data_IF_566731498192
#
_entry.id   IF_566731498192
#
_cell.length_a   1.000
_cell.length_b   1.000
_cell.length_c   1.000
_cell.angle_alpha   90.00
_cell.angle_beta   90.00
_cell.angle_gamma   90.00
#
_symmetry.space_group_name_H-M   'P 1'
#
loop_
_entity.id
_entity.type
_entity.pdbx_description
1 polymer ?
#
# COMPACT_ATOMS: atom_id res chain seq x y z
N UNK A 1 4.62 -17.11 -24.77
CA UNK A 1 4.54 -16.04 -24.05
C UNK A 1 5.75 -15.66 -23.17
N UNK A 2 6.94 -15.26 -23.04
CA UNK A 2 7.85 -14.75 -22.31
C UNK A 2 7.64 -14.23 -21.51
N UNK A 3 7.86 -15.06 -19.92
CA UNK A 3 7.38 -14.28 -18.65
C UNK A 3 8.29 -13.35 -18.44
N UNK A 4 7.39 -12.12 -18.82
CA UNK A 4 8.17 -10.40 -18.19
C UNK A 4 8.26 -10.50 -16.73
N UNK A 5 8.77 -10.67 -16.24
CA UNK A 5 8.66 -9.43 -14.83
C UNK A 5 8.05 -8.47 -14.85
N UNK A 6 7.15 -8.11 -14.08
CA UNK A 6 6.52 -7.14 -13.58
C UNK A 6 7.66 -5.59 -13.34
N UNK A 7 7.71 -4.12 -14.18
CA UNK A 7 7.89 -3.48 -13.60
C UNK A 7 7.29 -2.80 -12.79
N UNK A 8 8.49 -2.21 -11.57
CA UNK A 8 7.50 -1.79 -10.37
C UNK A 8 8.73 -0.66 -9.48
N UNK A 9 7.82 0.24 -9.82
CA UNK A 9 8.60 1.31 -9.31
C UNK A 9 8.23 1.65 -7.44
N UNK A 10 9.32 2.11 -6.83
CA UNK A 10 9.08 2.06 -5.31
C UNK A 10 9.57 3.74 -5.08
N UNK A 11 8.19 3.91 -4.52
CA UNK A 11 8.02 5.21 -3.97
C UNK A 11 8.45 5.18 -2.27
N UNK A 12 9.57 5.10 -2.03
CA UNK A 12 10.27 5.46 -0.89
C UNK A 12 9.90 6.94 0.13
N UNK A 13 9.30 6.99 1.07
CA UNK A 13 8.83 8.60 1.54
C UNK A 13 8.99 8.55 2.99
N UNK A 14 9.62 9.43 3.37
CA UNK A 14 9.56 9.51 4.80
C UNK A 14 10.96 10.26 5.58
N UNK A 15 11.09 10.10 7.00
CA UNK A 15 12.39 10.06 7.63
C UNK A 15 12.94 8.77 7.89
N UNK A 16 14.55 9.54 7.38
CA UNK A 16 15.36 8.22 7.44
C UNK A 16 16.14 7.64 8.72
N UNK A 17 15.29 8.20 9.69
CA UNK A 17 15.54 7.88 10.87
C UNK A 17 16.61 6.67 11.46
N UNK A 18 15.91 5.31 11.30
CA UNK A 18 15.99 4.14 11.23
C UNK A 18 17.11 3.41 9.95
N UNK A 19 16.77 4.03 8.54
CA UNK A 19 17.31 3.05 7.69
C UNK A 19 18.88 2.48 7.61
N UNK A 20 19.39 3.18 8.32
CA UNK A 20 20.70 2.40 8.50
C UNK A 20 20.51 0.97 9.06
N UNK A 21 19.57 0.93 9.82
CA UNK A 21 18.95 -0.37 10.49
C UNK A 21 18.25 -1.24 9.71
N UNK A 22 17.56 -0.54 8.80
CA UNK A 22 16.17 -1.16 8.19
C UNK A 22 16.85 -1.69 6.46
N UNK A 23 17.31 -0.91 6.12
CA UNK A 23 17.91 -1.15 4.56
C UNK A 23 18.19 -2.62 4.31
N UNK A 24 18.60 -3.32 4.72
CA UNK A 24 19.60 -4.61 4.62
C UNK A 24 18.11 -5.29 4.13
N UNK A 25 16.96 -5.27 5.22
CA UNK A 25 15.80 -5.87 5.46
C UNK A 25 15.22 -5.43 3.82
N UNK A 26 14.84 -3.95 3.35
CA UNK A 26 14.18 -3.22 2.49
C UNK A 26 14.81 -4.18 0.97
N UNK A 27 16.37 -4.37 0.77
CA UNK A 27 17.35 -4.95 -0.54
C UNK A 27 16.93 -5.73 -0.44
N UNK A 28 17.01 -7.23 0.93
CA UNK A 28 16.91 -8.28 0.77
C UNK A 28 15.20 -8.98 0.07
N UNK A 29 14.52 -8.12 0.46
CA UNK A 29 12.83 -8.59 0.61
C UNK A 29 11.80 -7.51 -0.14
N UNK A 30 12.68 -6.40 -0.71
CA UNK A 30 11.47 -5.34 -1.73
C UNK A 30 12.42 -5.43 -3.29
N UNK A 31 13.90 -4.81 -3.08
CA UNK A 31 14.53 -5.18 -4.26
C UNK A 31 14.83 -6.53 -4.77
N UNK A 32 14.03 -7.35 -5.16
CA UNK A 32 13.99 -9.00 -5.55
C UNK A 32 14.88 -9.39 -6.55
N UNK A 33 14.61 -8.38 -7.85
CA UNK A 33 14.99 -8.26 -8.92
C UNK A 33 15.42 -7.14 -9.88
N UNK A 34 15.82 -6.94 -10.90
CA UNK A 34 16.46 -5.94 -11.75
C UNK A 34 15.44 -4.54 -12.04
N UNK A 35 14.03 -5.31 -12.21
CA UNK A 35 12.99 -4.52 -12.83
C UNK A 35 12.29 -3.47 -11.67
N UNK A 36 13.03 -3.82 -10.27
CA UNK A 36 12.33 -2.71 -9.34
C UNK A 36 13.40 -1.36 -8.94
N UNK A 37 12.76 -0.77 -9.20
CA UNK A 37 13.65 0.73 -9.10
C UNK A 37 12.63 1.41 -8.41
N UNK A 38 13.65 2.46 -7.35
CA UNK A 38 13.21 2.84 -6.11
C UNK A 38 13.47 4.65 -6.73
N UNK A 39 12.33 5.16 -6.42
CA UNK A 39 12.22 6.43 -6.35
C UNK A 39 11.88 7.19 -4.78
N UNK A 40 12.92 7.85 -4.38
CA UNK A 40 12.99 8.22 -3.20
C UNK A 40 13.07 9.61 -2.91
N UNK A 41 11.77 10.00 -1.95
CA UNK A 41 11.61 11.52 -1.51
C UNK A 41 11.79 11.42 0.08
N UNK A 42 13.17 12.29 0.93
CA UNK A 42 13.21 12.07 2.09
C UNK A 42 13.41 13.11 2.81
N UNK A 43 13.10 13.38 3.83
CA UNK A 43 13.06 14.42 5.09
C UNK A 43 14.39 14.13 6.00
N UNK A 44 15.40 15.48 5.81
CA UNK A 44 16.50 15.37 6.66
C UNK A 44 16.90 16.36 6.65
N UNK A 45 17.71 17.19 7.47
CA UNK A 45 18.51 18.22 7.80
C UNK A 45 20.16 17.98 7.17
N UNK A 46 20.50 17.08 7.47
CA UNK A 46 21.73 16.30 7.24
C UNK A 46 21.55 15.14 6.07
N UNK A 47 22.30 15.27 5.03
CA UNK A 47 22.12 14.36 3.88
C UNK A 47 22.97 14.05 3.48
N UNK A 48 23.96 14.38 3.48
CA UNK A 48 25.38 14.12 2.56
C UNK A 48 25.76 12.70 2.92
N UNK A 49 26.19 12.22 3.91
CA UNK A 49 26.07 10.91 4.43
C UNK A 49 25.60 9.92 4.23
N UNK A 50 24.06 10.37 4.42
CA UNK A 50 22.80 9.50 4.18
C UNK A 50 22.91 9.33 2.68
N UNK A 51 22.59 10.20 1.73
CA UNK A 51 22.60 10.13 0.46
C UNK A 51 23.84 9.44 -0.02
N UNK A 52 25.23 8.83 0.24
CA UNK A 52 26.32 8.56 -0.25
C UNK A 52 25.87 6.74 0.21
N UNK A 53 25.13 6.60 1.18
CA UNK A 53 24.87 5.49 2.09
C UNK A 53 23.96 4.83 1.27
N UNK A 54 23.03 5.38 0.77
CA UNK A 54 21.67 5.22 -0.06
C UNK A 54 21.87 4.15 -1.27
N UNK A 55 22.99 5.74 -2.06
CA UNK A 55 23.20 4.84 -3.28
C UNK A 55 24.20 4.21 -2.93
N UNK A 56 25.47 3.79 -2.28
CA UNK A 56 25.74 2.66 -2.23
C UNK A 56 25.08 1.28 -1.88
N UNK A 57 24.15 1.27 -0.52
CA UNK A 57 23.22 0.27 -0.80
C UNK A 57 22.23 -0.30 -1.93
N UNK A 58 21.68 0.91 -2.12
CA UNK A 58 20.68 0.44 -3.29
C UNK A 58 21.24 0.64 -4.58
N UNK A 59 22.51 0.84 -4.79
CA UNK A 59 22.64 0.69 -6.26
C UNK A 59 22.35 1.16 -7.62
N UNK A 60 21.92 0.18 -8.52
CA UNK A 60 21.04 0.29 -9.43
C UNK A 60 20.20 0.45 -9.54
N UNK A 61 19.53 -0.04 -8.64
CA UNK A 61 18.03 -0.17 -8.15
C UNK A 61 17.37 1.69 -7.98
N UNK A 62 18.57 2.30 -7.28
CA UNK A 62 17.72 4.22 -6.79
C UNK A 62 18.33 4.55 -8.07
N UNK A 63 16.89 5.20 -8.63
CA UNK A 63 17.13 5.61 -9.60
C UNK A 63 16.47 7.17 -9.49
N UNK A 64 16.14 7.92 -7.93
CA UNK A 64 16.11 8.84 -8.09
C UNK A 64 16.03 9.27 -6.41
N UNK A 65 17.00 10.43 -6.11
CA UNK A 65 16.83 10.85 -4.70
C UNK A 65 16.47 12.15 -4.56
N UNK A 66 15.52 12.66 -3.49
CA UNK A 66 15.37 14.19 -3.10
C UNK A 66 14.66 14.19 -2.26
N UNK A 67 15.88 15.30 -1.63
CA UNK A 67 15.63 15.84 -0.26
C UNK A 67 14.08 16.94 -0.17
N UNK A 68 13.31 16.54 0.52
CA UNK A 68 12.23 17.48 1.19
C UNK A 68 12.69 18.57 1.93
N UNK A 69 13.19 19.60 1.98
CA UNK A 69 12.62 20.45 3.15
C UNK A 69 12.03 20.96 3.79
N UNK A 70 11.37 21.01 5.45
CA UNK A 70 10.00 21.72 5.72
C UNK A 70 10.00 23.29 5.56
N UNK A 71 11.55 23.67 5.35
CA UNK A 71 11.74 25.09 4.64
C UNK A 71 11.25 25.85 3.43
N UNK A 72 11.22 24.38 2.99
CA UNK A 72 10.74 24.79 1.05
C UNK A 72 9.35 26.07 1.22
N UNK A 73 9.67 26.91 0.65
CA UNK A 73 9.26 27.92 0.29
C UNK A 73 7.83 27.73 -0.24
N UNK A 74 7.52 26.89 -1.13
CA UNK A 74 6.33 26.51 -2.36
C UNK A 74 5.90 25.32 -0.98
N UNK A 75 6.30 24.40 -0.07
CA UNK A 75 5.48 23.90 0.38
C UNK A 75 5.09 24.50 1.64
N UNK A 76 5.85 25.80 1.73
CA UNK A 76 5.26 26.52 2.99
C UNK A 76 4.17 27.14 2.39
N UNK A 77 3.81 28.18 1.78
CA UNK A 77 2.56 28.37 0.54
C UNK A 77 1.46 27.43 0.91
N UNK A 78 1.73 26.54 0.21
CA UNK A 78 0.77 25.38 -0.16
C UNK A 78 -0.26 25.16 1.56
N UNK A 79 1.18 24.45 2.25
CA UNK A 79 0.69 24.05 3.60
C UNK A 79 0.00 25.30 4.38
N UNK A 80 0.00 26.10 4.58
CA UNK A 80 -0.66 27.40 5.24
C UNK A 80 -2.17 27.65 4.26
N UNK A 81 -2.31 27.81 2.85
CA UNK A 81 -3.40 27.64 1.92
C UNK A 81 -4.26 26.28 2.45
N UNK A 82 -3.96 25.82 2.65
CA UNK A 82 -4.51 24.04 3.00
C UNK A 82 -4.53 24.69 4.12
N UNK A 83 -4.22 24.79 5.70
CA UNK A 83 -4.36 24.79 6.70
C UNK A 83 -5.62 25.36 6.93
N UNK A 84 -5.82 26.71 5.95
CA UNK A 84 -6.84 27.62 6.09
C UNK A 84 -8.18 27.46 5.89
N UNK A 85 -8.01 26.80 4.63
CA UNK A 85 -9.73 26.32 4.68
C UNK A 85 -10.03 24.79 4.56
N UNK A 86 -9.15 24.50 5.81
CA UNK A 86 -9.41 23.14 6.49
C UNK A 86 -10.42 23.58 7.87
N UNK A 87 -11.68 22.94 7.80
CA UNK A 87 -12.67 23.34 8.74
C UNK A 87 -12.29 22.44 10.35
N UNK A 88 -10.87 22.08 10.74
CA UNK A 88 -11.01 21.60 12.21
C UNK A 88 -10.72 22.28 13.24
N UNK A 89 -10.34 22.17 14.37
CA UNK A 89 -9.71 22.85 15.71
C UNK A 89 -8.37 23.58 15.27
N UNK A 90 -7.60 24.27 16.20
CA UNK A 90 -6.23 24.55 15.86
C UNK A 90 -5.57 24.09 16.37
N UNK A 91 -5.60 23.61 17.35
CA UNK A 91 -4.85 22.44 17.88
C UNK A 91 -4.55 21.17 16.62
N UNK A 92 -5.01 21.01 15.86
CA UNK A 92 -5.61 19.86 14.53
C UNK A 92 -4.62 20.51 13.10
N UNK A 93 -4.46 21.92 13.51
CA UNK A 93 -4.20 22.52 12.43
C UNK A 93 -2.46 22.79 12.93
N UNK A 94 -2.39 23.10 14.32
CA UNK A 94 -0.69 22.83 14.67
C UNK A 94 -0.62 21.60 14.29
N UNK A 95 -1.00 20.63 14.59
CA UNK A 95 -0.59 19.19 14.74
C UNK A 95 0.02 18.75 13.44
N UNK A 96 -1.04 19.22 12.05
CA UNK A 96 -0.55 18.65 10.83
C UNK A 96 0.65 19.77 10.36
N UNK A 97 0.67 21.50 11.26
CA UNK A 97 1.62 22.00 10.52
C UNK A 97 2.90 21.08 10.94
N UNK A 98 3.22 20.98 11.96
CA UNK A 98 4.26 20.59 12.32
C UNK A 98 4.93 18.98 12.45
N UNK A 99 3.90 18.08 12.53
CA UNK A 99 4.10 16.57 11.94
C UNK A 99 4.28 16.69 10.88
N UNK A 100 4.09 14.97 10.26
CA UNK A 100 4.32 14.86 9.15
C UNK A 100 3.47 14.14 8.50
N UNK A 101 2.01 14.25 8.87
CA UNK A 101 0.83 13.51 8.40
C UNK A 101 0.89 14.62 6.59
N UNK A 102 0.90 15.70 6.45
CA UNK A 102 0.76 16.03 5.07
C UNK A 102 2.16 16.39 4.27
N UNK A 103 3.04 15.89 4.99
CA UNK A 103 4.63 16.01 4.08
C UNK A 103 4.71 14.50 3.79
N UNK A 104 4.26 13.50 4.17
CA UNK A 104 4.78 12.55 3.43
C UNK A 104 3.30 12.26 1.73
N UNK A 105 2.33 12.92 2.09
CA UNK A 105 1.64 13.14 0.76
C UNK A 105 2.48 14.24 -0.10
N UNK A 106 3.50 15.13 0.45
CA UNK A 106 3.55 16.12 -0.51
C UNK A 106 4.60 15.91 -1.35
N UNK A 107 5.91 14.29 -0.38
CA UNK A 107 6.53 13.75 -0.72
C UNK A 107 6.19 12.81 -1.64
N UNK A 108 4.91 11.81 -2.05
CA UNK A 108 4.55 11.35 -2.80
C UNK A 108 4.55 11.98 -4.07
N UNK A 109 4.11 13.49 -3.81
CA UNK A 109 3.80 14.22 -5.24
C UNK A 109 5.08 14.16 -5.77
N UNK A 110 5.88 15.00 -4.83
CA UNK A 110 7.63 15.04 -5.95
C UNK A 110 7.92 13.74 -6.04
N UNK A 111 7.66 12.48 -5.55
CA UNK A 111 8.47 11.28 -6.45
C UNK A 111 7.46 10.94 -7.16
N UNK A 112 6.61 11.32 -7.66
CA UNK A 112 5.55 10.96 -8.58
C UNK A 112 6.12 11.66 -9.83
N UNK A 113 6.60 13.08 -9.81
CA UNK A 113 7.29 13.84 -10.74
C UNK A 113 8.32 13.18 -10.92
N UNK A 114 9.64 12.86 -9.96
CA UNK A 114 10.63 12.10 -10.39
C UNK A 114 10.63 10.72 -11.36
N UNK A 115 9.35 10.00 -10.76
CA UNK A 115 9.14 8.72 -11.95
C UNK A 115 8.71 9.27 -13.08
N UNK A 116 7.44 10.37 -13.46
CA UNK A 116 7.31 10.52 -14.52
C UNK A 116 8.39 10.88 -15.45
N UNK A 117 9.57 12.23 -14.87
CA UNK A 117 10.30 12.83 -15.76
C UNK A 117 11.36 11.21 -16.16
N UNK A 118 11.64 10.00 -15.38
CA UNK A 118 12.07 9.41 -15.44
C UNK A 118 11.60 8.24 -16.48
N UNK A 119 10.18 8.28 -16.58
CA UNK A 119 9.74 7.03 -17.53
C UNK A 119 9.69 7.93 -19.13
N UNK A 120 9.78 9.33 -18.79
CA UNK A 120 9.46 9.57 -19.84
C UNK A 120 10.69 9.84 -20.44
N UNK A 121 11.90 10.25 -19.97
CA UNK A 121 13.67 9.91 -20.26
C UNK A 121 13.73 8.77 -21.08
N UNK A 122 13.87 7.84 -20.26
CA UNK A 122 14.07 6.19 -20.78
C UNK A 122 13.04 5.89 -21.70
N UNK A 123 12.13 6.35 -22.26
CA UNK A 123 11.24 5.68 -22.96
C UNK A 123 10.66 4.65 -22.28
N UNK A 124 10.21 4.52 -21.11
CA UNK A 124 10.20 3.60 -20.73
C UNK A 124 8.44 3.59 -19.19
N UNK A 125 7.52 2.37 -19.18
CA UNK A 125 6.55 3.02 -18.39
C UNK A 125 6.74 1.65 -17.05
N UNK A 126 6.55 2.05 -16.37
CA UNK A 126 6.40 0.67 -14.83
C UNK A 126 4.81 0.52 -14.66
N UNK A 127 4.77 -0.77 -14.43
CA UNK A 127 3.54 -1.59 -14.43
C UNK A 127 2.57 -1.45 -13.37
N UNK A 128 3.74 -1.58 -11.88
CA UNK A 128 2.99 -1.03 -10.20
C UNK A 128 3.85 0.34 -9.66
N UNK A 129 2.88 0.25 -8.83
CA UNK A 129 3.95 1.42 -7.56
C UNK A 129 3.53 0.34 -6.31
N UNK A 130 4.69 -0.33 -5.69
CA UNK A 130 4.78 -0.18 -3.85
C UNK A 130 5.52 1.09 -3.21
N UNK A 131 4.55 1.56 -2.52
CA UNK A 131 4.93 2.55 -1.68
C UNK A 131 5.00 2.35 -0.22
N UNK A 132 6.34 2.93 0.15
CA UNK A 132 6.67 2.06 1.53
C UNK A 132 7.97 3.04 2.49
N UNK A 133 7.40 2.89 3.77
CA UNK A 133 8.15 4.15 4.37
C UNK A 133 9.77 3.09 4.63
N UNK A 134 10.46 4.52 5.15
CA UNK A 134 11.65 3.97 5.33
C UNK A 134 12.32 3.22 6.69
N UNK A 135 11.19 3.27 7.71
CA UNK A 135 11.24 2.68 9.00
C UNK A 135 10.77 1.66 8.90
N UNK A 136 10.34 0.89 7.64
CA UNK A 136 9.20 -0.49 7.75
C UNK A 136 10.35 -1.78 7.12
N UNK A 137 10.60 -2.69 8.15
CA UNK A 137 11.19 -3.60 8.05
C UNK A 137 9.86 -4.62 7.04
N UNK A 138 10.36 -5.24 6.22
CA UNK A 138 9.31 -6.34 5.50
C UNK A 138 10.53 -7.51 5.81
N UNK A 139 9.64 -8.61 6.19
CA UNK A 139 10.25 -9.58 6.93
C UNK A 139 10.45 -10.91 6.20
N UNK A 140 10.25 -10.64 4.55
CA UNK A 140 10.06 -11.45 3.76
C UNK A 140 10.35 -11.07 2.41
N UNK A 141 10.54 -11.73 0.98
CA UNK A 141 11.01 -11.29 -0.10
C UNK A 141 9.28 -11.02 -0.43
N UNK A 142 8.97 -9.91 -1.15
CA UNK A 142 7.53 -9.07 -2.17
C UNK A 142 7.46 -10.25 -3.43
N UNK A 143 6.68 -10.78 -3.54
CA UNK A 143 6.85 -11.36 -4.73
C UNK A 143 5.27 -11.22 -5.36
N UNK A 144 5.42 -10.74 -7.14
CA UNK A 144 4.18 -10.83 -7.90
C UNK A 144 3.74 -11.51 -8.40
N UNK A 145 3.92 -12.68 -8.40
CA UNK A 145 3.30 -13.98 -9.02
C UNK A 145 2.14 -14.16 -9.20
N UNK A 146 1.27 -13.45 -8.40
CA UNK A 146 -0.21 -13.35 -8.22
C UNK A 146 -1.06 -11.89 -9.47
N UNK A 147 0.14 -12.02 -9.79
CA UNK A 147 -0.10 -10.78 -11.64
C UNK A 147 -0.50 -12.02 -12.13
N UNK A 148 0.15 -13.29 -12.60
CA UNK A 148 -0.12 -14.12 -13.19
C UNK A 148 -0.63 -15.77 -12.85
N UNK A 149 -1.42 -15.55 -12.07
CA UNK A 149 -2.25 -16.65 -11.22
C UNK A 149 -3.30 -17.34 -12.80
N UNK A 150 -3.40 -18.11 -12.68
CA UNK A 150 -4.30 -18.72 -13.66
C UNK A 150 -6.11 -19.16 -12.66
N UNK A 151 -7.05 -19.42 -13.22
CA UNK A 151 -8.31 -19.55 -12.45
C UNK A 151 -8.46 -20.56 -11.76
N UNK A 152 -7.31 -21.80 -11.79
CA UNK A 152 -7.39 -23.34 -10.95
C UNK A 152 -7.12 -22.30 -9.54
N UNK A 153 -5.11 -21.75 -9.70
CA UNK A 153 -5.12 -21.55 -8.56
C UNK A 153 -5.67 -20.60 -7.81
N UNK A 154 -6.32 -19.24 -8.14
CA UNK A 154 -7.42 -18.91 -7.35
C UNK A 154 -8.66 -19.67 -6.73
N UNK A 155 -9.12 -20.48 -7.91
CA UNK A 155 -10.55 -21.32 -7.20
C UNK A 155 -9.63 -22.56 -5.94
N UNK A 156 -8.65 -22.36 -5.81
CA UNK A 156 -7.64 -23.43 -4.94
C UNK A 156 -7.51 -22.13 -3.72
N UNK A 157 -7.01 -21.55 -4.04
CA UNK A 157 -6.61 -20.42 -2.86
C UNK A 157 -8.02 -19.99 -1.88
N UNK A 158 -9.40 -20.04 -2.99
CA UNK A 158 -10.77 -19.33 -2.35
C UNK A 158 -11.15 -20.69 -1.54
N UNK A 159 -11.00 -21.86 -1.84
CA UNK A 159 -11.55 -23.12 -1.50
C UNK A 159 -10.52 -22.96 -0.08
N UNK A 160 -9.56 -22.96 0.56
CA UNK A 160 -8.54 -22.69 1.54
C UNK A 160 -9.41 -21.92 2.52
N UNK A 161 -9.95 -20.59 2.07
CA UNK A 161 -10.20 -19.81 2.19
C UNK A 161 -11.36 -20.12 2.57
N UNK A 162 -12.80 -20.16 2.47
CA UNK A 162 -13.77 -20.80 2.34
C UNK A 162 -13.63 -21.69 3.88
N UNK A 163 -13.24 -22.49 3.50
CA UNK A 163 -12.64 -23.76 4.80
C UNK A 163 -12.42 -23.19 6.18
N UNK A 164 -11.35 -22.40 6.13
CA UNK A 164 -10.48 -21.50 6.92
C UNK A 164 -11.63 -20.67 7.88
N UNK A 165 -12.71 -19.85 6.87
CA UNK A 165 -13.79 -19.05 7.31
C UNK A 165 -15.26 -19.54 7.79
N UNK A 166 -15.34 -20.89 7.50
CA UNK A 166 -16.90 -21.57 7.86
C UNK A 166 -17.25 -20.89 6.67
N UNK A 167 -17.26 -20.11 5.90
CA UNK A 167 -18.07 -19.85 5.00
C UNK A 167 -18.76 -20.92 3.46
N UNK A 168 -19.60 -21.27 3.35
CA UNK A 168 -20.41 -22.20 2.29
C UNK A 168 -20.63 -21.69 1.13
N UNK A 169 -20.18 -19.98 1.10
CA UNK A 169 -19.83 -20.04 -0.65
C UNK A 169 -18.37 -19.64 -0.98
N UNK A 170 -18.30 -20.28 -2.07
CA UNK A 170 -16.86 -20.26 -2.02
C UNK A 170 -16.23 -18.41 -2.67
N UNK A 171 -17.40 -17.90 -3.50
CA UNK A 171 -17.08 -16.59 -3.65
C UNK A 171 -17.81 -15.36 -2.76
N UNK A 172 -18.31 -15.52 -1.74
CA UNK A 172 -18.45 -14.68 -0.81
C UNK A 172 -17.56 -13.35 -0.63
N UNK A 173 -18.49 -12.69 0.00
CA UNK A 173 -17.86 -10.98 0.20
C UNK A 173 -16.59 -11.28 0.95
N UNK A 174 -16.74 -11.98 2.10
CA UNK A 174 -15.43 -12.34 2.86
C UNK A 174 -14.45 -13.03 2.55
N UNK A 175 -14.71 -14.19 1.35
CA UNK A 175 -13.63 -14.72 1.16
C UNK A 175 -13.05 -14.15 -0.02
N UNK A 176 -13.42 -13.14 -0.80
CA UNK A 176 -13.00 -12.18 -1.84
C UNK A 176 -12.10 -11.49 -1.28
N UNK A 177 -12.52 -10.92 -0.06
CA UNK A 177 -11.42 -9.80 0.98
C UNK A 177 -10.44 -10.67 0.94
N UNK A 178 -10.28 -11.65 1.95
CA UNK A 178 -9.83 -12.42 2.48
C UNK A 178 -8.13 -12.70 1.72
N UNK A 179 -9.11 -12.83 0.27
CA UNK A 179 -8.21 -13.59 -0.86
C UNK A 179 -7.60 -12.54 -1.66
N UNK A 180 -8.32 -11.31 -1.51
CA UNK A 180 -7.29 -10.02 -2.17
C UNK A 180 -6.39 -9.52 -0.94
N UNK A 181 -6.59 -9.55 0.24
CA UNK A 181 -5.72 -8.99 1.05
C UNK A 181 -4.34 -10.23 1.59
N UNK A 182 -4.79 -11.14 0.63
CA UNK A 182 -3.71 -12.46 1.00
C UNK A 182 -2.70 -12.46 -0.12
N UNK A 183 -2.77 -11.68 -1.37
CA UNK A 183 -2.07 -11.59 -2.35
C UNK A 183 -0.49 -11.62 -2.72
N UNK A 184 0.01 -10.70 -1.47
CA UNK A 184 1.34 -9.86 -1.14
C UNK A 184 2.34 -11.20 -0.08
N UNK A 185 1.04 -11.73 0.78
CA UNK A 185 1.12 -12.49 1.93
C UNK A 185 0.25 -13.48 1.97
N UNK A 186 0.30 -14.62 1.68
CA UNK A 186 -0.25 -16.10 1.37
C UNK A 186 -0.83 -16.34 3.01
N UNK A 187 0.09 -16.10 3.91
CA UNK A 187 -0.07 -16.30 5.18
C UNK A 187 -1.41 -15.53 5.59
N UNK A 188 -2.31 -14.41 4.99
CA UNK A 188 -3.14 -13.59 5.59
C UNK A 188 -4.10 -14.58 4.83
N UNK A 189 -3.96 -16.03 3.95
CA UNK A 189 -5.49 -16.41 4.51
C UNK A 189 -6.02 -17.15 5.54
N UNK A 190 -5.08 -16.78 6.32
CA UNK A 190 -5.45 -17.32 7.83
C UNK A 190 -5.79 -15.87 8.32
N UNK A 191 -5.91 -15.06 8.23
CA UNK A 191 -6.22 -13.84 9.43
C UNK A 191 -7.84 -13.61 9.83
N UNK A 192 -7.35 -13.56 10.78
CA UNK A 192 -8.96 -12.99 11.53
C UNK A 192 -8.81 -11.37 11.48
N UNK A 193 -7.86 -10.48 11.27
CA UNK A 193 -7.56 -8.96 11.30
C UNK A 193 -7.62 -8.56 10.22
N UNK A 194 -8.65 -8.30 9.25
CA UNK A 194 -9.04 -7.67 7.99
C UNK A 194 -10.13 -6.74 8.27
N UNK A 195 -9.74 -6.04 8.09
CA UNK A 195 -10.53 -4.23 8.16
C UNK A 195 -11.65 -4.29 7.05
N UNK A 196 -12.85 -4.71 7.32
CA UNK A 196 -13.93 -4.72 6.65
C UNK A 196 -14.82 -3.26 6.55
N UNK A 197 -13.91 -2.54 7.05
CA UNK A 197 -14.91 -0.86 7.69
C UNK A 197 -15.21 -0.11 6.27
N UNK A 198 -13.97 0.00 5.28
CA UNK A 198 -13.92 0.50 4.14
C UNK A 198 -14.54 -0.16 2.98
N UNK A 199 -15.18 -1.43 3.09
CA UNK A 199 -16.00 -1.94 1.83
C UNK A 199 -16.90 -1.63 1.53
N UNK A 200 -16.59 -0.83 -0.41
CA UNK A 200 -17.34 -0.11 -0.77
C UNK A 200 -18.20 -1.22 -1.40
N UNK A 201 -19.72 -1.68 -0.93
CA UNK A 201 -20.53 -2.73 -1.66
C UNK A 201 -20.96 -3.49 -3.21
N UNK A 202 -20.02 -1.69 -3.86
CA UNK A 202 -20.14 -1.39 -5.21
C UNK A 202 -19.26 -2.93 -5.67
N UNK A 203 -18.34 -3.34 -5.07
CA UNK A 203 -17.87 -4.50 -6.03
C UNK A 203 -18.39 -5.90 -5.91
N UNK A 204 -18.89 -6.15 -5.16
CA UNK A 204 -19.40 -6.96 -5.14
C UNK A 204 -20.96 -7.23 -6.59
N UNK A 205 -21.27 -6.19 -6.42
CA UNK A 205 -22.33 -5.74 -7.88
C UNK A 205 -21.58 -5.88 -8.84
N UNK A 206 -20.18 -5.02 -8.92
CA UNK A 206 -19.01 -5.36 -10.34
C UNK A 206 -19.01 -6.57 -10.46
N UNK A 207 -18.47 -7.53 -9.63
CA UNK A 207 -17.93 -8.58 -9.38
C UNK A 207 -18.98 -9.41 -10.44
N UNK A 208 -20.13 -8.99 -10.02
CA UNK A 208 -21.35 -10.42 -10.03
C UNK A 208 -22.16 -9.62 -11.21
N UNK A 209 -21.97 -7.95 -12.03
CA UNK A 209 -22.74 -7.71 -12.94
C UNK A 209 -22.29 -8.45 -14.36
N UNK A 210 -23.37 -8.88 -14.75
CA UNK A 210 -24.35 -8.66 -16.01
C UNK A 210 -25.93 -9.24 -15.52
N UNK A 211 -26.62 -8.63 -15.43
CA UNK A 211 -28.18 -8.63 -15.09
C UNK A 211 -28.20 -8.85 -13.54
N UNK A 212 -28.63 -7.78 -13.12
CA UNK A 212 -29.50 -7.59 -11.69
C UNK A 212 -30.50 -8.13 -11.64
N UNK A 213 -30.92 -9.23 -12.24
CA UNK A 213 -32.63 -9.09 -12.19
C UNK A 213 -32.66 -11.09 -11.96
N UNK A 214 -31.21 -11.77 -11.59
CA UNK A 214 -31.60 -12.87 -11.35
C UNK A 214 -30.28 -13.55 -10.59
N UNK A 215 -30.07 -12.84 -9.68
CA UNK A 215 -28.82 -13.65 -7.86
C UNK A 215 -29.27 -15.27 -7.91
N UNK A 216 -30.01 -15.91 -8.45
CA UNK A 216 -30.51 -17.38 -7.77
C UNK A 216 -29.46 -18.31 -8.53
N UNK A 217 -28.33 -17.84 -9.56
CA UNK A 217 -27.55 -18.76 -9.95
C UNK A 217 -26.17 -19.01 -9.04
N UNK A 218 -25.86 -17.48 -8.27
CA UNK A 218 -24.96 -17.10 -7.35
C UNK A 218 -25.11 -18.07 -6.09
N UNK A 219 -26.11 -18.00 -5.83
CA UNK A 219 -26.36 -19.09 -4.79
C UNK A 219 -25.75 -20.62 -4.88
N UNK A 220 -25.95 -20.96 -6.15
CA UNK A 220 -25.45 -22.64 -6.75
C UNK A 220 -23.98 -22.53 -6.58
N UNK A 221 -23.33 -23.38 -5.48
CA UNK A 221 -22.21 -23.99 -5.07
C UNK A 221 -21.49 -24.65 -6.95
N UNK A 222 -21.78 -24.96 -8.16
CA UNK A 222 -21.53 -25.23 -9.13
C UNK A 222 -20.55 -25.05 -9.78
N UNK A 223 -19.44 -25.94 -10.39
CA UNK A 223 -17.99 -25.92 -10.94
C UNK A 223 -17.95 -24.81 -11.85
N UNK A 224 -19.11 -24.68 -12.73
CA UNK A 224 -19.42 -23.74 -13.80
C UNK A 224 -19.45 -22.40 -13.39
N UNK A 225 -20.30 -22.05 -12.52
CA UNK A 225 -20.31 -20.90 -11.66
C UNK A 225 -19.19 -20.17 -11.30
N UNK A 226 -18.21 -21.07 -10.55
CA UNK A 226 -17.25 -20.98 -10.14
C UNK A 226 -15.98 -20.26 -10.66
N UNK A 227 -15.91 -21.18 -12.23
CA UNK A 227 -15.03 -21.24 -12.95
C UNK A 227 -15.09 -19.74 -13.56
N UNK A 228 -16.48 -19.07 -13.92
CA UNK A 228 -16.60 -18.06 -14.69
C UNK A 228 -16.22 -16.73 -13.55
N UNK A 229 -17.11 -16.89 -12.12
CA UNK A 229 -16.27 -15.96 -11.18
C UNK A 229 -14.85 -15.87 -10.80
N UNK A 230 -14.33 -16.80 -11.00
CA UNK A 230 -12.47 -16.97 -11.03
C UNK A 230 -11.63 -16.64 -11.92
N UNK A 231 -12.67 -16.51 -13.17
CA UNK A 231 -11.90 -15.33 -14.42
C UNK A 231 -12.22 -14.15 -14.21
N UNK A 232 -13.46 -13.77 -13.71
CA UNK A 232 -13.99 -12.15 -13.70
C UNK A 232 -12.47 -11.64 -12.07
N UNK A 233 -12.30 -12.45 -10.92
CA UNK A 233 -11.12 -12.10 -10.29
C UNK A 233 -9.90 -12.11 -10.76
N UNK A 234 -9.60 -13.38 -11.98
CA UNK A 234 -8.42 -13.00 -11.97
C UNK A 234 -8.24 -11.62 -13.16
N UNK A 235 -9.49 -11.35 -13.94
CA UNK A 235 -9.26 -10.03 -13.95
C UNK A 235 -9.58 -9.26 -13.71
N UNK A 236 -9.91 -9.08 -12.60
CA UNK A 236 -9.56 -7.88 -11.59
C UNK A 236 -8.49 -7.59 -11.42
N UNK A 237 -7.78 -8.83 -10.67
CA UNK A 237 -6.22 -8.15 -10.28
C UNK A 237 -5.19 -7.66 -11.09
N UNK A 238 -5.62 -7.97 -12.39
CA UNK A 238 -4.61 -7.77 -13.80
C UNK A 238 -5.26 -6.47 -14.29
N UNK A 239 -6.35 -5.74 -13.97
CA UNK A 239 -7.39 -4.70 -14.36
C UNK A 239 -7.62 -3.67 -13.72
N UNK A 240 -7.85 -4.24 -12.53
CA UNK A 240 -9.25 -3.65 -11.41
C UNK A 240 -8.63 -2.26 -11.01
N UNK A 241 -9.24 -1.42 -10.52
CA UNK A 241 -9.12 -0.30 -9.78
C UNK A 241 -8.81 -0.97 -8.22
N UNK A 242 -7.67 -1.11 -7.46
CA UNK A 242 -7.88 -1.27 -6.50
C UNK A 242 -6.23 -1.32 -5.72
N UNK A 243 -6.03 -0.98 -4.43
CA UNK A 243 -5.27 -0.88 -3.79
C UNK A 243 -4.86 -1.56 -2.47
N UNK A 244 -3.82 -2.76 -2.61
CA UNK A 244 -3.27 -3.36 -1.28
C UNK A 244 -2.72 -2.71 -0.34
N UNK A 245 -2.89 -2.77 0.88
CA UNK A 245 -2.61 -2.11 1.89
C UNK A 245 -1.97 -2.95 3.00
N UNK A 246 -0.77 -2.65 3.66
CA UNK A 246 -0.51 -2.90 5.01
C UNK A 246 -0.61 -1.96 6.04
N UNK A 247 -1.18 -1.56 7.10
CA UNK A 247 -1.70 -0.40 7.54
C UNK A 247 -1.73 0.95 6.89
N UNK A 248 -2.87 1.04 6.12
CA UNK A 248 -3.69 2.00 5.43
C UNK A 248 -2.06 3.05 4.38
N UNK A 249 -1.74 3.80 5.18
CA UNK A 249 -0.51 4.34 3.81
C UNK A 249 0.73 3.81 4.21
N UNK A 250 1.04 2.91 5.17
CA UNK A 250 2.63 3.00 5.34
C UNK A 250 3.41 2.03 4.37
N UNK A 251 2.46 1.19 4.02
CA UNK A 251 3.02 0.15 2.36
C UNK A 251 1.31 -0.30 1.81
N UNK A 252 2.03 0.07 1.09
CA UNK A 252 1.02 -0.11 -0.59
C UNK A 252 0.81 -0.41 -1.89
N UNK A 253 0.53 -1.25 -2.57
CA UNK A 253 0.96 -1.97 -3.82
C UNK A 253 -0.37 -1.92 -4.67
N UNK A 254 0.01 -0.91 -6.23
CA UNK A 254 -1.55 -0.46 -6.92
C UNK A 254 -1.30 -0.68 -8.19
N UNK A 255 -1.68 -0.53 -9.61
CA UNK A 255 -1.71 -0.07 -10.67
C UNK A 255 -0.63 1.01 -10.77
N UNK A 256 0.24 1.15 -11.51
CA UNK A 256 1.04 2.50 -12.09
C UNK A 256 0.11 3.63 -12.29
N UNK A 257 -0.73 3.34 -13.61
CA UNK A 257 -1.94 3.94 -13.99
C UNK A 257 -2.78 4.82 -13.22
N UNK A 258 -3.19 3.97 -11.56
CA UNK A 258 -3.73 5.02 -10.34
C UNK A 258 -3.14 5.57 -9.67
N UNK A 259 -2.03 6.11 -9.69
CA UNK A 259 -0.88 6.39 -8.70
C UNK A 259 -1.10 8.04 -8.81
N UNK A 260 -0.80 8.46 -10.17
CA UNK A 260 -0.99 9.80 -10.25
C UNK A 260 -2.10 10.48 -9.08
N UNK A 261 -3.37 10.15 -9.15
CA UNK A 261 -4.91 9.97 -8.52
C UNK A 261 -4.02 10.50 -7.15
N UNK A 262 -3.33 9.44 -6.48
CA UNK A 262 -3.04 9.19 -4.49
C UNK A 262 -1.61 10.18 -4.78
N UNK A 263 -0.96 10.64 -5.69
CA UNK A 263 -0.08 11.77 -5.67
C UNK A 263 -0.76 13.20 -5.73
N UNK A 264 -1.60 13.07 -6.02
CA UNK A 264 -2.23 14.42 -6.25
C UNK A 264 -2.32 14.83 -4.61
N UNK A 265 -2.51 13.87 -3.54
CA UNK A 265 -3.41 14.60 -2.23
C UNK A 265 -2.36 15.17 -1.42
N UNK A 266 -1.27 15.49 -2.01
CA UNK A 266 0.08 15.98 -1.83
C UNK A 266 -0.50 17.28 -1.42
N UNK A 267 -0.99 17.66 -3.06
CA UNK A 267 -1.53 18.99 -3.33
C UNK A 267 -2.92 19.39 -2.73
N UNK A 268 -4.00 18.46 -2.53
CA UNK A 268 -5.43 18.30 -1.91
C UNK A 268 -5.69 18.04 -0.80
N UNK A 269 -4.62 17.90 0.20
CA UNK A 269 -4.89 17.54 1.33
C UNK A 269 -5.85 18.07 1.97
N UNK A 270 -6.74 17.46 3.05
CA UNK A 270 -7.95 17.86 3.63
C UNK A 270 -9.09 18.68 2.68
N UNK A 271 -9.31 18.20 1.51
CA UNK A 271 -10.16 18.58 0.73
C UNK A 271 -11.67 17.26 0.47
N UNK A 272 -10.87 16.45 1.26
CA UNK A 272 -11.70 15.19 1.04
C UNK A 272 -12.13 14.66 2.49
N UNK A 273 -13.42 14.96 2.77
CA UNK A 273 -13.99 14.08 4.03
C UNK A 273 -15.39 13.80 3.74
N UNK A 274 -15.30 12.41 3.73
CA UNK A 274 -16.62 11.22 3.10
C UNK A 274 -16.54 10.62 4.47
N UNK A 275 -15.83 11.07 5.49
CA UNK A 275 -16.46 9.79 6.81
C UNK A 275 -16.68 11.36 7.87
N UNK A 276 -17.52 11.97 7.39
CA UNK A 276 -18.25 13.03 7.81
C UNK A 276 -18.51 12.77 9.56
N UNK A 277 -18.59 11.66 10.07
CA UNK A 277 -18.86 11.34 11.42
C UNK A 277 -17.62 11.03 12.06
N UNK A 278 -16.10 10.86 11.54
CA UNK A 278 -15.28 10.25 11.95
C UNK A 278 -14.47 11.89 12.21
N UNK A 279 -14.48 12.09 13.75
CA UNK A 279 -13.63 13.41 14.25
C UNK A 279 -11.96 13.60 13.94
N UNK A 280 -11.43 12.17 13.10
CA UNK A 280 -9.93 12.85 12.59
C UNK A 280 -10.28 12.61 11.16
N UNK A 281 -11.05 12.73 10.73
CA UNK A 281 -11.11 12.04 9.40
C UNK A 281 -9.62 13.10 8.33
N UNK A 282 -9.04 14.13 9.12
CA UNK A 282 -8.21 14.88 8.64
C UNK A 282 -6.94 14.19 8.68
N UNK A 283 -6.71 13.52 9.53
CA UNK A 283 -5.50 12.79 9.69
C UNK A 283 -4.95 11.31 8.16
N UNK A 284 -3.71 11.33 8.52
CA UNK A 284 -3.28 10.59 6.85
C UNK A 284 -3.84 9.13 6.40
N UNK A 285 -4.61 8.67 7.23
CA UNK A 285 -4.91 7.21 6.71
C UNK A 285 -6.68 7.62 6.37
N UNK A 286 -7.20 8.31 7.09
CA UNK A 286 -8.37 8.73 6.58
C UNK A 286 -8.66 9.40 5.10
N UNK A 287 -7.43 10.49 5.04
CA UNK A 287 -7.18 11.45 3.74
C UNK A 287 -6.48 10.28 2.68
N UNK A 288 -6.25 9.37 3.05
CA UNK A 288 -5.92 8.62 1.91
C UNK A 288 -6.79 7.43 1.35
N UNK A 289 -7.33 7.12 2.49
CA UNK A 289 -8.88 6.26 2.05
C UNK A 289 -10.26 7.27 1.56
N UNK A 290 -10.11 8.17 1.74
CA UNK A 290 -11.11 9.25 1.61
C UNK A 290 -10.93 9.27 0.03
N UNK A 291 -9.07 9.60 0.20
CA UNK A 291 -9.17 9.88 -1.26
C UNK A 291 -9.03 8.78 -2.63
N UNK A 292 -9.04 7.23 -2.03
CA UNK A 292 -9.16 6.56 -2.63
C UNK A 292 -10.51 6.32 -2.95
N UNK A 293 -11.07 6.24 -2.34
CA UNK A 293 -13.23 6.14 -2.27
C UNK A 293 -13.99 7.34 -3.41
N UNK A 294 -12.97 8.11 -2.94
CA UNK A 294 -13.30 9.76 -4.00
C UNK A 294 -12.57 8.89 -5.60
N UNK A 295 -11.90 8.08 -5.63
CA UNK A 295 -11.39 8.13 -7.08
C UNK A 295 -11.89 6.29 -7.57
N UNK A 296 -12.91 6.23 -6.96
CA UNK A 296 -13.46 4.82 -7.09
C UNK A 296 -12.45 3.61 -6.79
N UNK A 297 -11.24 3.53 -5.95
CA UNK A 297 -10.01 2.11 -5.75
C UNK A 297 -10.94 1.96 -4.87
N UNK A 298 -10.67 0.55 -4.85
CA UNK A 298 -11.33 -0.59 -3.70
C UNK A 298 -10.22 -0.67 -3.11
N UNK A 299 -9.74 -0.68 -1.44
CA UNK A 299 -8.91 -0.78 -0.84
C UNK A 299 -8.94 -2.24 -0.22
N UNK A 300 -8.12 -2.64 0.39
CA UNK A 300 -8.47 -4.07 0.22
C UNK A 300 -7.02 -4.06 1.87
N UNK A 301 -7.18 -3.74 2.87
CA UNK A 301 -6.56 -3.35 3.74
C UNK A 301 -6.21 -4.70 4.93
N UNK A 302 -5.26 -5.16 5.40
CA UNK A 302 -5.18 -5.73 6.32
C UNK A 302 -3.73 -5.93 7.00
N UNK A 303 -3.66 -5.40 8.79
CA UNK A 303 -2.85 -5.34 9.69
C UNK A 303 -3.13 -6.29 10.83
N UNK A 304 -2.04 -7.32 10.99
CA UNK A 304 -2.38 -8.14 12.70
C UNK A 304 -1.88 -7.20 13.66
N UNK A 305 -2.66 -7.56 14.38
CA UNK A 305 -2.47 -6.41 15.79
C UNK A 305 -1.27 -6.34 16.34
N UNK A 306 0.01 -7.25 16.30
CA UNK A 306 1.32 -6.52 16.53
C UNK A 306 2.13 -6.20 15.49
N UNK A 307 1.92 -5.96 14.10
CA UNK A 307 2.66 -5.24 13.06
C UNK A 307 1.53 -3.49 13.24
N UNK A 308 0.78 -3.75 13.56
CA UNK A 308 -0.02 -2.26 13.71
C UNK A 308 0.53 -2.05 14.87
N UNK A 309 0.51 -2.63 16.76
CA UNK A 309 1.15 -2.26 17.30
C UNK A 309 2.78 -1.57 17.33
N UNK A 310 3.20 -1.76 16.39
CA UNK A 310 4.79 -1.26 16.03
C UNK A 310 5.13 0.57 16.00
N UNK A 311 3.44 0.64 15.58
CA UNK A 311 3.98 1.86 15.90
C UNK A 311 3.94 2.94 17.01
N UNK A 312 3.16 2.53 18.14
CA UNK A 312 2.60 3.37 19.10
C UNK A 312 3.84 2.35 20.33
N UNK A 313 3.69 1.60 20.01
CA UNK A 313 4.66 -0.11 21.31
C UNK A 313 5.43 -0.53 20.29
N UNK A 314 6.46 -0.13 20.01
CA UNK A 314 7.41 -1.06 19.65
C UNK A 314 8.47 -1.75 20.76
N UNK A 315 8.77 -2.90 20.85
CA UNK A 315 9.61 -3.77 21.56
C UNK A 315 10.07 -4.10 20.75
N UNK A 316 11.61 -4.72 20.74
CA UNK A 316 12.53 -5.15 20.16
C UNK A 316 12.41 -6.91 20.37
N UNK A 317 11.98 -6.82 21.80
CA UNK A 317 12.22 -8.30 21.76
C UNK A 317 10.80 -8.98 21.80
N UNK A 318 9.79 -8.33 21.14
CA UNK A 318 8.76 -8.95 19.95
C UNK A 318 9.21 -9.19 18.89
N UNK A 319 10.42 -9.08 18.14
CA UNK A 319 10.56 -8.93 16.79
C UNK A 319 11.74 -9.55 16.56
N UNK A 320 12.53 -9.39 17.98
CA UNK A 320 14.19 -10.20 17.63
C UNK A 320 14.44 -11.00 18.72
N UNK A 321 14.98 -11.96 18.37
CA UNK A 321 15.69 -12.78 19.22
C UNK A 321 16.74 -12.70 20.05
N UNK A 322 17.13 -13.26 20.82
CA UNK A 322 18.43 -12.66 21.76
C UNK A 322 19.58 -12.22 21.49
N UNK A 323 19.30 -12.86 19.69
CA UNK A 323 21.23 -12.75 19.15
C UNK A 323 20.93 -11.73 18.02
N UNK A 324 19.67 -10.98 17.95
CA UNK A 324 19.65 -10.28 17.73
C UNK A 324 18.25 -10.22 15.95
N UNK A 325 18.42 -11.81 15.71
CA UNK A 325 17.84 -12.06 14.54
C UNK A 325 16.35 -12.03 14.32
N UNK A 326 15.43 -11.79 13.45
CA UNK A 326 14.40 -11.60 13.48
C UNK A 326 13.94 -13.06 13.71
N UNK A 327 12.89 -12.76 14.74
CA UNK A 327 12.19 -14.15 15.30
C UNK A 327 11.10 -14.73 14.14
N UNK A 328 11.67 -15.68 13.09
CA UNK A 328 10.88 -16.41 12.64
C UNK A 328 9.18 -16.33 12.75
N UNK A 329 8.41 -15.78 12.54
CA UNK A 329 6.73 -15.46 12.73
C UNK A 329 6.03 -14.77 12.34
N UNK A 330 4.96 -14.87 12.72
CA UNK A 330 3.72 -14.72 12.03
C UNK A 330 3.82 -13.09 11.67
N UNK A 331 4.77 -12.13 11.55
CA UNK A 331 4.87 -10.66 11.43
C UNK A 331 5.54 -10.51 9.89
N UNK A 332 4.25 -10.03 9.65
CA UNK A 332 4.69 -9.48 7.52
C UNK A 332 5.72 -8.40 7.87
N UNK A 333 5.48 -7.56 8.65
CA UNK A 333 5.81 -6.20 8.47
C UNK A 333 5.49 -5.64 9.95
N UNK A 334 6.78 -4.77 10.23
CA UNK A 334 6.73 -3.74 11.02
C UNK A 334 7.82 -2.62 11.19
N UNK A 335 7.29 -1.53 11.95
CA UNK A 335 7.72 -0.47 11.71
C UNK A 335 8.75 -0.81 12.84
N UNK A 336 9.80 -0.06 12.04
CA UNK A 336 11.13 0.02 13.42
C UNK A 336 11.23 1.58 14.22
N UNK A 337 10.93 1.30 15.46
CA UNK A 337 11.35 2.59 16.23
C UNK A 337 12.52 3.04 16.75
N UNK A 338 13.32 4.09 17.23
CA UNK A 338 14.40 4.31 17.85
C UNK A 338 14.17 4.18 19.57
#
# INVERSE_FOLDING_TARGET
MTNTHPKIAVIYTGEPRTVSTVIDYFIKNVLTNENVHVFSVLQTENHEEMEKFLFEKMGNHLKSLTWFSKQDFAWNLLQRSILRTMEIEERWKYYLKNGGSMVEYYQLYLAQNQLTNYENHEGIKYDYILRIRPDTIITRPINFNFLNMDTNVILKKLNIIAEKTGDKLLFSKKNITVFMNSLLDERRMSCENIDHSYENDRYLCYLLEKNLDDFSWLNQNNSHSNTILANRVQNFIKNGNYVLTFRANVIYFMNRKYFNAISQLGLKYGSCNLTKEDYYWWNAECQFQSFCIQNDMHIFNTTRELEGRSICSYEPEQYYNKDGELIDGNVFFFIKRS
#
